data_IF_787678514701
#
_entry.id   IF_787678514701
#
_cell.length_a   1.000
_cell.length_b   1.000
_cell.length_c   1.000
_cell.angle_alpha   90.00
_cell.angle_beta   90.00
_cell.angle_gamma   90.00
#
_symmetry.space_group_name_H-M   'P 1'
#
loop_
_entity.id
_entity.type
_entity.pdbx_description
1 polymer ?
#
# COMPACT_ATOMS: atom_id res chain seq x y z
N UNK A 1 15.16 -42.64 58.14
CA UNK A 1 15.96 -41.54 58.88
C UNK A 1 16.36 -40.34 57.70
N UNK A 2 17.93 -40.97 56.69
CA UNK A 2 18.29 -40.03 55.89
C UNK A 2 17.80 -39.95 53.95
N UNK A 3 17.33 -41.16 54.02
CA UNK A 3 15.78 -40.74 53.41
C UNK A 3 14.49 -39.67 53.20
N UNK A 4 14.31 -39.73 54.57
CA UNK A 4 12.89 -39.24 55.23
C UNK A 4 13.79 -37.59 54.94
N UNK A 5 15.03 -37.41 55.54
CA UNK A 5 15.38 -36.08 55.36
C UNK A 5 15.83 -35.25 54.00
N UNK A 6 16.24 -36.21 53.24
CA UNK A 6 16.67 -35.78 51.51
C UNK A 6 14.90 -35.20 51.47
N UNK A 7 13.34 -36.26 51.50
CA UNK A 7 12.34 -36.06 50.51
C UNK A 7 11.77 -34.81 51.78
N UNK A 8 12.26 -34.10 52.68
CA UNK A 8 11.82 -33.12 53.76
C UNK A 8 12.43 -31.67 53.12
N UNK A 9 13.03 -32.32 52.49
CA UNK A 9 14.55 -30.82 52.56
C UNK A 9 13.79 -29.65 51.64
N UNK A 10 14.01 -28.43 51.85
CA UNK A 10 13.10 -27.59 51.57
C UNK A 10 13.89 -26.86 50.42
N UNK A 11 15.13 -26.36 50.20
CA UNK A 11 15.99 -25.66 50.13
C UNK A 11 17.04 -26.49 49.16
N UNK A 12 17.89 -25.66 48.21
CA UNK A 12 19.02 -26.69 47.37
C UNK A 12 20.24 -26.21 48.42
N UNK A 13 20.13 -25.00 48.87
CA UNK A 13 21.17 -25.19 50.22
C UNK A 13 21.41 -25.84 51.02
N UNK A 14 19.90 -26.63 52.14
CA UNK A 14 19.88 -27.36 52.87
C UNK A 14 20.47 -28.65 51.85
N UNK A 15 19.78 -29.51 50.61
CA UNK A 15 19.82 -30.40 50.54
C UNK A 15 21.25 -30.49 49.54
N UNK A 16 22.33 -29.39 49.94
CA UNK A 16 23.58 -29.32 49.12
C UNK A 16 24.22 -29.44 50.47
N UNK A 17 24.41 -29.25 51.66
CA UNK A 17 24.71 -29.35 53.27
C UNK A 17 24.52 -30.94 53.51
N UNK A 18 23.29 -31.43 53.17
CA UNK A 18 22.72 -32.72 53.33
C UNK A 18 23.69 -33.84 52.52
N UNK A 19 23.43 -33.91 50.95
CA UNK A 19 24.50 -34.21 50.27
C UNK A 19 26.22 -34.07 50.76
N UNK A 20 26.60 -33.05 51.08
CA UNK A 20 28.01 -33.17 51.74
C UNK A 20 28.09 -34.10 53.17
N UNK A 21 27.17 -33.89 53.73
CA UNK A 21 27.07 -34.82 55.20
C UNK A 21 27.04 -36.08 54.79
N UNK A 22 26.29 -36.75 53.27
CA UNK A 22 26.92 -38.02 52.99
C UNK A 22 27.64 -38.72 52.16
N UNK A 23 27.84 -37.47 51.37
CA UNK A 23 28.72 -37.73 50.50
C UNK A 23 30.46 -37.27 50.10
N UNK A 24 30.48 -36.26 51.00
CA UNK A 24 31.43 -35.61 51.53
C UNK A 24 32.42 -36.29 51.52
N UNK A 25 33.90 -35.54 51.88
CA UNK A 25 35.11 -35.88 52.17
C UNK A 25 35.09 -36.96 53.49
N UNK A 26 34.42 -36.50 54.05
CA UNK A 26 34.11 -36.85 55.86
C UNK A 26 32.60 -37.75 55.86
N UNK A 27 31.97 -38.05 54.93
CA UNK A 27 30.85 -37.97 55.05
C UNK A 27 29.78 -39.55 55.69
N UNK A 28 29.17 -40.12 55.65
CA UNK A 28 28.49 -41.28 56.50
C UNK A 28 28.98 -42.40 54.99
N UNK A 29 28.23 -42.25 54.01
CA UNK A 29 28.24 -42.83 53.13
C UNK A 29 29.96 -43.29 52.58
N UNK A 30 30.67 -41.95 52.40
CA UNK A 30 32.23 -41.99 51.66
C UNK A 30 32.68 -43.07 52.88
N UNK A 31 32.25 -42.97 54.20
CA UNK A 31 33.21 -44.26 55.11
C UNK A 31 33.23 -44.95 54.73
N UNK A 32 31.69 -45.63 54.82
CA UNK A 32 31.17 -47.13 54.76
C UNK A 32 31.58 -47.28 53.26
N UNK A 33 31.50 -46.72 52.11
CA UNK A 33 32.37 -47.17 50.97
C UNK A 33 34.07 -47.61 51.07
N UNK A 34 34.52 -46.72 51.78
CA UNK A 34 36.02 -46.77 52.55
C UNK A 34 36.33 -48.39 52.93
N UNK A 35 35.46 -48.42 53.88
CA UNK A 35 35.21 -49.58 54.42
C UNK A 35 34.75 -51.19 53.42
N UNK A 36 34.51 -50.74 52.15
CA UNK A 36 33.61 -52.23 51.65
C UNK A 36 34.73 -53.51 51.34
N UNK A 37 36.59 -52.88 51.50
CA UNK A 37 37.13 -53.94 51.10
C UNK A 37 36.68 -55.03 52.35
N UNK A 38 36.53 -54.64 53.61
CA UNK A 38 35.85 -55.63 54.76
C UNK A 38 35.02 -56.37 54.95
N UNK A 39 34.20 -56.24 53.82
CA UNK A 39 32.55 -56.85 53.57
C UNK A 39 32.94 -58.03 52.44
N UNK A 40 31.76 -58.63 52.61
CA UNK A 40 31.58 -59.63 51.35
C UNK A 40 30.46 -59.21 50.41
N UNK A 41 30.70 -60.37 49.67
CA UNK A 41 29.90 -59.79 47.99
C UNK A 41 28.46 -59.57 48.49
N UNK A 42 27.70 -60.26 49.21
CA UNK A 42 26.36 -59.47 49.17
C UNK A 42 26.29 -58.40 49.79
N UNK A 43 26.80 -57.89 50.93
CA UNK A 43 26.76 -56.79 51.21
C UNK A 43 27.74 -55.69 50.94
N UNK A 44 28.63 -55.98 49.98
CA UNK A 44 28.90 -54.98 49.02
C UNK A 44 27.96 -54.96 47.95
N UNK A 45 26.98 -55.77 47.33
CA UNK A 45 25.92 -55.47 46.42
C UNK A 45 25.29 -54.55 46.86
N UNK A 46 24.54 -54.61 48.23
CA UNK A 46 23.60 -54.03 49.06
C UNK A 46 24.24 -52.70 49.19
N UNK A 47 25.26 -52.58 49.44
CA UNK A 47 25.87 -51.25 50.08
C UNK A 47 26.17 -50.18 48.34
N UNK A 48 26.14 -50.92 47.20
CA UNK A 48 26.40 -50.29 46.26
C UNK A 48 24.82 -49.84 45.68
N UNK A 49 23.98 -50.87 45.95
CA UNK A 49 22.72 -50.31 45.93
C UNK A 49 22.32 -49.51 46.13
N UNK A 50 22.37 -49.19 47.50
CA UNK A 50 21.90 -48.29 48.64
C UNK A 50 22.82 -46.68 48.10
N UNK A 51 23.69 -46.81 48.15
CA UNK A 51 24.49 -45.22 47.49
C UNK A 51 24.13 -45.01 46.09
N UNK A 52 23.63 -46.06 44.87
CA UNK A 52 22.76 -45.74 43.90
C UNK A 52 21.79 -44.85 44.12
N UNK A 53 20.89 -45.70 45.05
CA UNK A 53 19.46 -45.29 45.57
C UNK A 53 19.55 -43.73 46.17
N UNK A 54 20.56 -43.33 46.75
CA UNK A 54 20.60 -42.72 47.72
C UNK A 54 20.90 -41.38 46.82
N UNK A 55 21.90 -41.40 45.84
CA UNK A 55 22.07 -40.62 44.23
C UNK A 55 20.71 -40.41 43.62
N UNK A 56 20.12 -41.46 43.49
CA UNK A 56 18.72 -40.72 42.86
C UNK A 56 17.90 -39.82 43.60
N UNK A 57 17.97 -40.62 44.70
CA UNK A 57 16.82 -40.08 45.11
C UNK A 57 17.29 -38.46 45.72
N UNK A 58 18.26 -37.91 45.84
CA UNK A 58 19.13 -36.95 45.83
C UNK A 58 18.80 -36.04 44.69
N UNK A 59 19.32 -36.55 43.06
CA UNK A 59 19.00 -36.20 42.24
C UNK A 59 17.60 -35.84 42.06
N UNK A 60 16.50 -36.88 42.17
CA UNK A 60 14.96 -36.75 42.43
C UNK A 60 14.33 -35.63 43.28
N UNK A 61 15.06 -35.26 44.44
CA UNK A 61 14.68 -34.20 44.95
C UNK A 61 15.21 -32.83 44.32
N UNK A 62 16.33 -33.00 43.87
CA UNK A 62 17.07 -31.52 43.66
C UNK A 62 16.11 -30.86 42.55
N UNK A 63 15.63 -31.62 41.32
CA UNK A 63 14.66 -31.77 40.34
C UNK A 63 13.01 -31.31 40.71
N UNK A 64 12.61 -31.90 41.59
CA UNK A 64 11.37 -30.97 42.68
C UNK A 64 11.52 -30.06 43.43
N UNK A 65 12.42 -29.50 43.78
CA UNK A 65 12.55 -28.16 44.16
C UNK A 65 13.26 -27.16 43.29
N UNK A 66 13.86 -27.23 42.24
CA UNK A 66 14.29 -26.87 41.14
C UNK A 66 12.92 -26.60 40.50
N UNK A 67 12.02 -27.13 40.08
CA UNK A 67 10.80 -27.30 39.16
C UNK A 67 9.70 -26.60 40.31
N UNK A 68 9.42 -26.40 41.40
CA UNK A 68 8.66 -25.91 42.65
C UNK A 68 9.02 -24.42 42.04
N UNK A 69 10.41 -24.49 42.40
CA UNK A 69 11.18 -22.97 42.61
C UNK A 69 10.93 -22.03 40.94
N UNK A 70 11.17 -22.96 39.80
CA UNK A 70 10.24 -22.11 38.94
C UNK A 70 9.13 -21.99 38.79
N UNK A 71 7.85 -22.93 38.91
CA UNK A 71 6.80 -22.71 38.73
C UNK A 71 6.27 -21.33 40.03
N UNK A 72 6.95 -21.13 41.06
CA UNK A 72 6.57 -20.09 41.51
C UNK A 72 6.71 -18.98 40.96
N UNK A 73 7.73 -18.96 40.24
CA UNK A 73 8.64 -17.90 39.90
C UNK A 73 7.45 -17.79 38.09
N UNK A 74 7.00 -18.70 37.41
CA UNK A 74 6.60 -18.16 36.24
C UNK A 74 4.53 -17.56 36.98
N UNK A 75 4.30 -18.52 38.02
CA UNK A 75 3.28 -17.95 38.42
C UNK A 75 2.92 -16.50 39.04
N UNK A 76 4.42 -15.73 39.54
CA UNK A 76 4.35 -14.10 39.31
C UNK A 76 4.36 -13.68 38.33
N UNK A 77 5.12 -14.56 37.12
CA UNK A 77 4.92 -13.56 36.15
C UNK A 77 4.38 -13.77 34.46
N UNK A 78 2.98 -14.18 35.35
CA UNK A 78 1.68 -14.09 34.72
C UNK A 78 1.51 -12.79 33.78
N UNK A 79 1.51 -12.28 32.69
CA UNK A 79 1.13 -11.02 32.12
C UNK A 79 -0.65 -11.28 30.87
N UNK A 80 -1.18 -10.74 31.63
CA UNK A 80 -2.77 -10.36 30.74
C UNK A 80 -1.91 -10.38 29.08
N UNK A 81 -1.49 -11.73 28.34
CA UNK A 81 -1.38 -11.72 26.73
C UNK A 81 -2.85 -10.95 25.76
N UNK A 82 -3.58 -11.06 26.53
CA UNK A 82 -4.97 -10.32 25.73
C UNK A 82 -4.78 -8.88 25.75
N UNK A 83 -4.19 -8.02 26.29
CA UNK A 83 -3.73 -6.39 26.78
C UNK A 83 -3.38 -6.25 25.14
N UNK A 84 -3.86 -5.02 24.95
CA UNK A 84 -3.28 -4.58 23.27
C UNK A 84 -2.06 -3.92 23.67
N UNK A 85 -1.21 -4.26 22.19
CA UNK A 85 -0.03 -3.92 22.45
C UNK A 85 -0.51 -2.12 22.73
N UNK A 86 0.83 -1.67 22.85
CA UNK A 86 1.03 0.23 22.78
C UNK A 86 0.72 0.59 21.35
N UNK A 87 -0.41 1.23 20.59
CA UNK A 87 -0.69 1.52 19.31
C UNK A 87 -0.19 2.15 18.77
N UNK A 88 0.08 1.48 17.81
CA UNK A 88 1.36 1.85 17.09
C UNK A 88 0.78 2.67 16.11
N UNK A 89 0.83 4.04 16.21
CA UNK A 89 0.50 4.95 15.09
C UNK A 89 0.85 4.55 13.72
N UNK A 90 -0.04 3.57 13.18
CA UNK A 90 0.77 3.41 11.74
C UNK A 90 -0.29 4.39 10.48
N UNK A 91 0.48 4.98 10.06
CA UNK A 91 0.44 6.31 9.05
C UNK A 91 -0.41 5.33 8.16
N UNK A 92 -1.24 6.40 7.02
CA UNK A 92 -2.13 5.98 5.85
C UNK A 92 -2.07 6.53 5.13
N UNK A 93 -2.17 6.55 3.88
CA UNK A 93 -1.82 6.63 2.78
C UNK A 93 -3.17 7.44 2.19
N UNK A 94 -3.50 8.64 1.63
CA UNK A 94 -4.70 9.50 1.19
C UNK A 94 -5.22 8.32 -0.17
N UNK A 95 -6.60 8.23 -0.09
CA UNK A 95 -7.63 7.70 -0.84
C UNK A 95 -6.90 8.41 -2.22
N UNK A 96 -6.71 9.50 -2.81
CA UNK A 96 -6.50 9.73 -4.20
C UNK A 96 -4.81 9.21 -4.09
N UNK A 97 -4.18 9.33 -3.67
CA UNK A 97 -3.10 8.86 -3.95
C UNK A 97 -2.54 7.35 -3.89
N UNK A 98 -3.47 6.52 -2.78
CA UNK A 98 -4.00 5.03 -3.38
C UNK A 98 -4.26 4.91 -4.76
N UNK A 99 -5.28 5.90 -5.18
CA UNK A 99 -5.92 5.69 -6.53
C UNK A 99 -4.86 5.74 -7.84
N UNK A 100 -3.94 6.81 -7.48
CA UNK A 100 -3.12 7.57 -8.28
C UNK A 100 -2.17 5.95 -8.29
N UNK A 101 -1.71 5.34 -7.31
CA UNK A 101 -0.56 4.47 -7.14
C UNK A 101 -1.23 3.01 -8.54
N UNK A 102 -2.55 2.77 -7.88
CA UNK A 102 -2.86 1.51 -8.75
C UNK A 102 -3.21 1.71 -10.23
N UNK A 103 -3.78 3.27 -10.47
CA UNK A 103 -4.08 3.55 -12.15
C UNK A 103 -2.82 3.42 -12.38
N UNK A 104 -1.66 4.12 -12.32
CA UNK A 104 -0.01 4.39 -12.67
C UNK A 104 0.27 3.02 -13.09
N UNK A 105 0.31 2.07 -12.21
CA UNK A 105 0.67 0.28 -11.88
C UNK A 105 0.12 -0.26 -13.38
N UNK A 106 -1.47 -0.15 -13.63
CA UNK A 106 -2.66 -0.50 -14.54
C UNK A 106 -1.66 0.43 -15.84
N UNK A 107 -1.55 1.35 -15.60
CA UNK A 107 -1.35 2.29 -17.31
C UNK A 107 0.44 1.89 -17.85
N UNK A 108 1.14 1.78 -16.97
CA UNK A 108 2.67 1.40 -17.21
C UNK A 108 2.39 -0.35 -17.57
N UNK A 109 1.48 -1.17 -16.81
CA UNK A 109 1.53 -2.55 -17.44
C UNK A 109 1.21 -2.40 -18.89
N UNK A 110 0.28 -1.49 -19.26
CA UNK A 110 -0.13 -1.14 -20.50
C UNK A 110 0.83 -0.89 -22.10
N UNK A 111 1.95 -0.62 -21.50
CA UNK A 111 3.18 0.16 -21.75
C UNK A 111 3.01 1.67 -21.79
N UNK A 112 2.46 2.53 -20.99
CA UNK A 112 2.60 3.85 -21.08
C UNK A 112 3.79 4.28 -19.96
N UNK A 113 4.21 5.42 -20.67
CA UNK A 113 5.49 6.27 -19.75
C UNK A 113 4.87 7.20 -18.83
N UNK A 114 4.99 7.49 -17.80
CA UNK A 114 4.82 8.04 -16.47
C UNK A 114 5.84 9.41 -17.15
N UNK A 115 4.73 10.50 -16.84
CA UNK A 115 5.19 12.44 -17.30
C UNK A 115 4.71 13.15 -16.08
N UNK A 116 4.67 14.17 -15.66
CA UNK A 116 4.98 15.40 -14.59
C UNK A 116 5.24 16.62 -15.82
N UNK A 117 4.77 17.68 -15.19
CA UNK A 117 5.17 18.94 -15.53
C UNK A 117 4.55 19.94 -14.72
N UNK A 118 5.05 21.39 -15.06
CA UNK A 118 4.83 22.52 -13.77
C UNK A 118 3.07 22.42 -14.26
N UNK A 119 2.69 23.32 -12.84
CA UNK A 119 1.39 23.73 -12.78
C UNK A 119 1.24 25.08 -13.15
N UNK A 120 2.19 25.61 -12.96
CA UNK A 120 2.15 27.12 -14.01
C UNK A 120 2.35 27.05 -15.48
N UNK A 121 1.22 27.29 -16.47
CA UNK A 121 1.63 26.86 -17.91
C UNK A 121 1.72 28.09 -18.77
N UNK A 122 2.40 28.93 -19.65
CA UNK A 122 2.02 29.23 -20.52
C UNK A 122 0.66 29.28 -21.92
N UNK A 123 0.46 30.17 -22.36
CA UNK A 123 -1.05 30.30 -23.18
C UNK A 123 -0.84 28.96 -24.47
N UNK A 124 0.55 29.59 -24.73
CA UNK A 124 0.73 27.55 -25.79
C UNK A 124 0.59 26.48 -25.05
N UNK A 125 0.98 26.07 -24.21
CA UNK A 125 0.42 24.92 -23.28
C UNK A 125 -0.28 24.44 -23.44
N UNK A 126 -0.94 25.38 -21.98
CA UNK A 126 -2.24 24.85 -22.25
C UNK A 126 -3.50 24.96 -23.35
N UNK A 127 -3.30 25.94 -24.34
CA UNK A 127 -4.68 26.40 -24.98
C UNK A 127 -4.07 26.06 -27.01
N UNK A 128 -3.04 27.05 -26.51
CA UNK A 128 -2.96 27.07 -28.06
C UNK A 128 -2.19 25.82 -29.28
N UNK A 129 -1.34 25.35 -28.47
CA UNK A 129 -0.85 24.05 -29.01
C UNK A 129 -1.66 22.88 -28.99
N UNK A 130 -2.89 23.05 -28.32
CA UNK A 130 -4.53 22.20 -28.47
C UNK A 130 -5.38 22.41 -29.20
N UNK A 131 -4.81 23.41 -30.11
CA UNK A 131 -5.78 23.90 -31.15
C UNK A 131 -6.79 25.04 -30.73
N UNK A 132 -6.76 25.10 -29.50
CA UNK A 132 -8.25 26.01 -28.49
C UNK A 132 -7.71 27.43 -29.09
N UNK A 133 -8.96 27.91 -29.38
CA UNK A 133 -8.62 29.51 -29.90
C UNK A 133 -9.02 30.41 -28.79
N UNK A 134 -8.51 31.38 -29.47
CA UNK A 134 -8.47 32.69 -28.38
C UNK A 134 -10.03 32.74 -27.95
N UNK A 135 -11.09 32.97 -28.69
CA UNK A 135 -12.44 33.15 -28.42
C UNK A 135 -12.61 31.86 -27.81
N UNK A 136 -12.44 30.78 -27.09
CA UNK A 136 -12.95 29.30 -26.72
C UNK A 136 -13.07 29.62 -25.04
N UNK A 137 -14.49 29.19 -24.90
CA UNK A 137 -14.95 29.70 -23.20
C UNK A 137 -13.74 29.02 -22.22
N UNK A 138 -13.20 27.89 -22.72
CA UNK A 138 -12.14 27.69 -21.73
C UNK A 138 -11.04 28.52 -21.15
N UNK A 139 -10.75 29.93 -22.59
CA UNK A 139 -9.94 30.77 -22.01
C UNK A 139 -10.82 31.77 -21.73
N UNK A 140 -11.92 31.91 -20.84
CA UNK A 140 -12.77 33.08 -19.95
C UNK A 140 -11.79 32.99 -18.71
N UNK A 141 -11.58 34.44 -18.67
CA UNK A 141 -11.06 34.98 -17.03
C UNK A 141 -12.03 34.58 -16.07
N UNK A 142 -13.59 34.02 -16.65
CA UNK A 142 -14.55 33.35 -15.54
C UNK A 142 -14.13 31.71 -14.90
N UNK A 143 -13.56 31.38 -16.02
CA UNK A 143 -13.11 29.72 -15.95
C UNK A 143 -11.83 29.64 -15.20
N UNK A 144 -10.78 30.29 -15.97
CA UNK A 144 -9.40 29.81 -15.97
C UNK A 144 -8.48 31.32 -14.88
N UNK A 145 -7.56 30.15 -14.11
CA UNK A 145 -6.91 31.02 -13.18
C UNK A 145 -6.20 32.02 -13.72
N UNK A 146 -5.74 33.07 -14.20
CA UNK A 146 -4.63 33.61 -15.15
C UNK A 146 -3.90 34.56 -13.67
N UNK A 147 -2.67 34.51 -14.50
CA UNK A 147 -1.49 34.87 -13.40
C UNK A 147 -1.14 36.70 -14.22
N UNK A 148 -0.17 37.40 -12.95
CA UNK A 148 0.34 38.96 -13.50
C UNK A 148 0.49 38.66 -14.99
N UNK A 149 1.55 37.73 -15.10
CA UNK A 149 2.22 38.00 -16.00
C UNK A 149 1.67 37.36 -17.53
N UNK A 150 0.44 36.67 -17.53
CA UNK A 150 -0.07 36.41 -18.70
C UNK A 150 -0.01 34.79 -18.40
N UNK A 151 0.55 34.39 -17.68
CA UNK A 151 0.49 32.84 -17.22
C UNK A 151 -0.73 31.88 -16.78
N UNK A 152 -0.84 30.91 -16.77
CA UNK A 152 -1.64 30.09 -16.38
C UNK A 152 -1.55 28.98 -15.08
N UNK A 153 -2.97 28.91 -13.97
CA UNK A 153 -2.57 27.81 -13.59
C UNK A 153 -3.79 26.77 -14.68
N UNK A 154 -2.76 25.40 -15.01
CA UNK A 154 -3.13 24.56 -15.91
C UNK A 154 -4.57 24.08 -15.63
N UNK A 155 -5.33 24.02 -16.49
CA UNK A 155 -6.72 23.59 -16.22
C UNK A 155 -6.98 22.18 -16.86
N UNK A 156 -5.72 21.58 -16.99
CA UNK A 156 -6.06 20.26 -17.73
C UNK A 156 -4.00 19.79 -17.68
N UNK A 157 -4.03 18.62 -17.33
CA UNK A 157 -2.60 17.99 -17.97
C UNK A 157 -1.93 17.82 -19.21
N UNK A 158 -2.68 18.33 -20.16
CA UNK A 158 -2.57 18.27 -21.47
C UNK A 158 -1.73 19.07 -22.16
N UNK A 159 -1.68 19.96 -21.45
CA UNK A 159 -0.24 20.62 -21.59
C UNK A 159 0.99 19.90 -21.46
N UNK A 160 1.42 18.83 -20.21
CA UNK A 160 2.29 17.80 -20.34
C UNK A 160 2.29 16.94 -21.67
N UNK A 161 1.19 16.67 -22.33
CA UNK A 161 1.32 15.96 -23.08
C UNK A 161 1.74 16.56 -24.65
N UNK A 162 1.73 18.12 -24.63
CA UNK A 162 2.49 19.40 -25.91
C UNK A 162 3.94 19.00 -25.33
N UNK A 163 4.01 19.03 -24.09
CA UNK A 163 5.61 19.22 -23.71
C UNK A 163 6.67 18.01 -24.17
N UNK A 164 6.10 16.49 -23.66
CA UNK A 164 6.05 14.81 -24.25
C UNK A 164 6.26 15.33 -25.97
N UNK A 165 5.25 15.95 -26.36
CA UNK A 165 5.58 15.48 -27.84
C UNK A 165 6.81 16.56 -28.58
N UNK A 166 6.67 17.25 -27.45
CA UNK A 166 7.99 18.55 -28.05
C UNK A 166 9.06 18.17 -27.87
N UNK A 167 9.59 17.42 -26.89
CA UNK A 167 10.84 16.40 -26.17
C UNK A 167 11.64 15.49 -26.55
N UNK A 168 9.78 14.77 -26.60
CA UNK A 168 10.14 13.17 -27.14
C UNK A 168 10.47 12.59 -28.48
N UNK A 169 9.43 13.34 -29.00
CA UNK A 169 9.22 13.15 -30.40
C UNK A 169 8.14 11.84 -30.37
N UNK A 170 8.36 11.04 -31.12
CA UNK A 170 7.00 10.28 -31.57
C UNK A 170 8.19 8.65 -32.39
N UNK A 171 7.51 7.65 -31.79
CA UNK A 171 6.35 7.24 -31.61
C UNK A 171 6.11 7.55 -30.10
N UNK A 172 5.45 7.66 -29.31
CA UNK A 172 5.27 8.17 -27.93
C UNK A 172 3.55 7.27 -27.08
N UNK A 173 3.76 6.96 -26.15
CA UNK A 173 2.63 6.29 -25.37
C UNK A 173 3.57 6.48 -23.95
N UNK A 174 2.54 7.80 -23.08
CA UNK A 174 2.79 8.19 -22.22
C UNK A 174 1.41 8.39 -21.12
N UNK A 175 1.07 8.61 -19.89
CA UNK A 175 0.62 9.45 -18.97
C UNK A 175 1.16 10.44 -18.19
N UNK A 176 0.13 11.36 -18.07
CA UNK A 176 0.26 12.89 -17.54
C UNK A 176 -0.31 12.60 -16.14
N UNK A 177 0.34 13.09 -14.99
CA UNK A 177 -0.81 13.24 -13.99
C UNK A 177 -0.45 14.35 -13.19
N UNK A 178 -1.24 14.92 -12.23
CA UNK A 178 -1.05 16.03 -11.72
C UNK A 178 -2.56 17.01 -11.86
N UNK A 179 -2.44 18.59 -10.80
CA UNK A 179 -3.13 18.87 -10.33
C UNK A 179 -3.24 19.62 -11.32
N UNK A 180 -4.86 20.14 -11.61
CA UNK A 180 -5.14 21.07 -12.59
C UNK A 180 -6.37 22.27 -11.80
N UNK A 181 -6.76 23.06 -12.16
CA UNK A 181 -7.26 24.54 -11.29
C UNK A 181 -8.13 24.58 -12.74
N UNK A 182 -9.65 25.43 -11.84
CA UNK A 182 -10.57 25.76 -12.82
C UNK A 182 -11.32 26.40 -11.07
N UNK A 183 -11.94 27.94 -11.74
CA UNK A 183 -13.13 28.54 -11.19
C UNK A 183 -14.26 27.93 -10.51
N UNK A 184 -14.45 26.76 -10.53
CA UNK A 184 -15.26 26.12 -10.17
C UNK A 184 -15.33 25.72 -8.75
N UNK A 185 -16.73 25.59 -7.90
CA UNK A 185 -16.58 24.85 -6.54
C UNK A 185 -17.84 24.39 -6.13
N UNK A 186 -18.31 23.32 -6.12
CA UNK A 186 -19.37 22.62 -5.88
C UNK A 186 -19.24 21.08 -5.25
N UNK A 187 -20.15 20.16 -4.91
CA UNK A 187 -20.22 19.12 -4.07
C UNK A 187 -19.30 17.96 -4.92
N UNK A 188 -19.54 18.25 -6.16
CA UNK A 188 -18.70 17.09 -6.89
C UNK A 188 -17.03 17.78 -7.94
N UNK A 189 -17.20 19.49 -7.88
CA UNK A 189 -16.24 20.01 -8.56
C UNK A 189 -15.44 20.97 -7.99
N UNK A 190 -14.02 20.82 -7.46
CA UNK A 190 -13.51 21.49 -6.53
C UNK A 190 -12.46 22.58 -7.21
N UNK A 191 -11.94 23.49 -6.69
CA UNK A 191 -11.06 24.69 -7.67
C UNK A 191 -9.87 24.23 -7.69
N UNK A 192 -9.39 23.00 -7.18
CA UNK A 192 -8.05 22.16 -7.62
C UNK A 192 -8.59 20.93 -7.61
N UNK A 193 -8.49 19.95 -8.94
CA UNK A 193 -8.43 18.38 -8.43
C UNK A 193 -7.21 18.01 -9.11
N UNK A 194 -7.24 16.36 -9.04
CA UNK A 194 -6.16 15.80 -9.67
C UNK A 194 -6.86 15.10 -11.24
N UNK A 195 -5.74 15.43 -12.06
CA UNK A 195 -6.22 14.55 -13.50
C UNK A 195 -5.21 13.34 -13.83
N UNK A 196 -6.05 12.68 -14.63
CA UNK A 196 -4.83 11.99 -15.53
C UNK A 196 -5.03 11.80 -17.11
N UNK A 197 -4.45 12.14 -17.96
CA UNK A 197 -4.37 11.99 -18.90
C UNK A 197 -3.50 11.42 -19.95
N UNK A 198 -3.92 10.23 -20.90
CA UNK A 198 -3.19 9.22 -21.77
C UNK A 198 -2.92 10.10 -22.87
N UNK A 199 -1.31 9.28 -23.27
CA UNK A 199 -1.65 10.00 -24.67
C UNK A 199 -0.91 8.61 -25.72
N UNK A 200 -1.53 8.12 -26.38
CA UNK A 200 -0.53 7.46 -27.31
C UNK A 200 -0.83 7.38 -29.06
N UNK A 201 0.73 7.60 -29.84
CA UNK A 201 1.01 8.37 -30.68
C UNK A 201 1.75 7.23 -31.50
N UNK A 202 1.59 6.41 -32.42
CA UNK A 202 2.02 5.44 -33.58
C UNK A 202 1.36 5.55 -34.89
N UNK A 203 2.08 4.93 -35.89
CA UNK A 203 1.53 5.24 -37.54
C UNK A 203 0.34 4.54 -37.36
N UNK A 204 0.34 3.45 -36.93
CA UNK A 204 -1.21 2.44 -37.22
C UNK A 204 -2.37 2.52 -36.07
N UNK A 205 -2.27 3.43 -34.74
CA UNK A 205 -2.97 4.15 -33.81
C UNK A 205 -4.11 4.43 -33.94
N UNK A 206 -5.97 2.96 -33.67
CA UNK A 206 -7.31 3.82 -34.33
C UNK A 206 -7.87 3.90 -32.68
N UNK A 207 -9.09 4.60 -33.34
CA UNK A 207 -9.77 4.35 -32.12
C UNK A 207 -10.85 3.06 -31.18
N UNK A 208 -10.58 2.06 -31.99
CA UNK A 208 -10.55 0.54 -31.60
C UNK A 208 -9.96 0.13 -30.33
N UNK A 209 -8.06 1.28 -31.18
CA UNK A 209 -7.19 0.59 -29.92
C UNK A 209 -7.58 1.42 -28.19
N UNK A 210 -8.37 2.34 -28.03
CA UNK A 210 -8.66 3.59 -27.34
C UNK A 210 -9.63 3.13 -26.52
N UNK A 211 -10.56 2.48 -27.18
CA UNK A 211 -12.05 1.50 -26.55
C UNK A 211 -11.36 0.20 -26.13
N UNK A 212 -10.35 -0.15 -26.65
CA UNK A 212 -10.02 -1.42 -26.17
C UNK A 212 -8.94 -1.22 -24.67
N UNK A 213 -8.13 -0.43 -24.44
CA UNK A 213 -7.19 0.61 -23.10
C UNK A 213 -7.96 0.86 -22.38
N UNK A 214 -9.25 1.42 -22.78
CA UNK A 214 -9.95 2.30 -21.85
C UNK A 214 -11.10 0.69 -21.17
N UNK A 215 -11.83 -0.30 -21.76
CA UNK A 215 -12.22 -1.33 -21.19
C UNK A 215 -11.94 -2.02 -20.02
N UNK A 216 -9.66 -3.06 -20.66
CA UNK A 216 -9.26 -3.30 -20.39
C UNK A 216 -9.10 -2.74 -18.64
N UNK A 217 -8.44 -0.94 -18.99
CA UNK A 217 -8.45 -0.06 -17.66
C UNK A 217 -9.17 -0.40 -16.82
N UNK A 218 -10.63 -0.14 -16.81
CA UNK A 218 -12.01 -0.26 -16.11
C UNK A 218 -12.13 -1.07 -15.63
N UNK A 219 -12.17 -2.22 -16.37
CA UNK A 219 -12.03 -3.46 -15.61
C UNK A 219 -11.10 -3.85 -14.72
N UNK A 220 -10.01 -3.59 -14.69
CA UNK A 220 -8.89 -4.06 -13.95
C UNK A 220 -8.92 -2.86 -12.43
N UNK A 221 -9.02 -1.86 -13.03
CA UNK A 221 -8.77 -0.52 -11.51
C UNK A 221 -10.17 -0.97 -11.00
N UNK A 222 -11.86 -1.03 -11.72
CA UNK A 222 -12.91 -1.39 -10.38
C UNK A 222 -12.95 -2.90 -10.33
N UNK A 223 -12.20 -3.42 -10.67
CA UNK A 223 -12.17 -5.32 -9.95
C UNK A 223 -13.23 -5.96 -10.40
N UNK A 224 -13.84 -5.11 -11.73
CA UNK A 224 -15.17 -5.64 -12.48
C UNK A 224 -14.49 -6.95 -13.38
N UNK A 225 -15.75 -8.35 -13.64
CA UNK A 225 -15.64 -9.47 -14.37
C UNK A 225 -15.67 -9.04 -15.85
N UNK A 226 -16.63 -7.87 -15.60
CA UNK A 226 -17.17 -7.40 -17.33
C UNK A 226 -17.41 -5.51 -17.23
N UNK A 227 -17.26 -4.91 -18.34
CA UNK A 227 -17.59 -3.41 -18.27
C UNK A 227 -18.27 -3.01 -19.65
N UNK A 228 -19.39 -2.60 -18.92
CA UNK A 228 -20.19 -2.09 -20.39
C UNK A 228 -19.95 -0.50 -20.34
N UNK A 229 -19.40 -0.22 -21.62
CA UNK A 229 -18.94 1.10 -22.04
C UNK A 229 -20.09 1.72 -23.23
N UNK A 230 -20.58 2.91 -22.98
CA UNK A 230 -21.66 3.87 -24.08
C UNK A 230 -20.57 4.92 -24.36
N UNK A 231 -20.30 4.65 -25.66
CA UNK A 231 -19.39 5.53 -26.38
C UNK A 231 -20.55 6.85 -26.89
N UNK A 232 -20.62 8.39 -26.64
CA UNK A 232 -21.39 9.24 -26.84
C UNK A 232 -20.50 10.21 -27.91
N UNK A 233 -20.39 10.75 -29.24
CA UNK A 233 -19.85 11.58 -29.68
C UNK A 233 -20.13 12.65 -28.84
N UNK A 234 -18.59 13.69 -28.85
CA UNK A 234 -18.43 15.20 -28.24
C UNK A 234 -17.68 16.00 -28.79
N UNK A 235 -16.96 16.77 -28.22
CA UNK A 235 -16.28 18.32 -28.80
C UNK A 235 -15.27 18.11 -27.58
N UNK A 236 -14.12 18.09 -28.20
CA UNK A 236 -12.56 18.75 -27.81
C UNK A 236 -11.96 19.53 -29.21
N UNK A 237 -11.51 21.16 -29.22
CA UNK A 237 -10.76 21.23 -29.82
C UNK A 237 -9.34 20.56 -30.16
N UNK A 238 -8.56 19.70 -29.41
CA UNK A 238 -7.93 19.20 -29.69
C UNK A 238 -7.63 17.56 -30.09
N UNK A 239 -9.18 17.17 -30.64
CA UNK A 239 -9.10 15.46 -30.90
C UNK A 239 -10.16 15.60 -32.22
N UNK A 240 -10.70 14.63 -32.67
CA UNK A 240 -11.37 14.19 -33.94
C UNK A 240 -11.20 13.25 -34.47
N UNK A 241 -11.99 11.74 -34.48
CA UNK A 241 -13.18 12.53 -33.32
C UNK A 241 -13.04 12.35 -32.13
N UNK A 242 -13.82 13.16 -31.49
CA UNK A 242 -14.07 13.36 -29.92
C UNK A 242 -14.95 12.66 -29.33
N UNK A 243 -14.89 12.01 -28.39
CA UNK A 243 -15.82 11.01 -27.62
C UNK A 243 -15.94 11.05 -26.05
N UNK A 244 -16.80 10.99 -25.58
CA UNK A 244 -17.27 10.86 -24.15
C UNK A 244 -17.28 9.09 -23.43
N UNK A 245 -17.09 8.90 -22.55
CA UNK A 245 -17.10 7.54 -22.24
C UNK A 245 -17.62 7.47 -21.10
N UNK A 246 -18.77 6.45 -21.26
CA UNK A 246 -19.92 6.38 -19.74
C UNK A 246 -19.73 4.87 -19.75
N UNK A 247 -19.94 4.79 -18.48
CA UNK A 247 -19.51 3.08 -18.06
C UNK A 247 -20.98 2.57 -17.23
N UNK A 248 -21.20 1.50 -17.00
CA UNK A 248 -22.52 1.27 -16.15
C UNK A 248 -22.25 0.91 -15.21
N UNK A 249 -23.13 1.47 -14.13
CA UNK A 249 -22.42 1.52 -13.10
C UNK A 249 -23.84 0.92 -12.35
N UNK A 250 -23.67 0.36 -10.12
CA UNK A 250 -24.35 0.28 -10.01
C UNK A 250 -26.11 0.22 -10.23
N UNK A 251 -26.07 -1.62 -11.64
CA UNK A 251 -27.61 -1.47 -11.97
C UNK A 251 -27.16 -0.64 -13.60
N UNK A 252 -28.20 -0.30 -13.30
CA UNK A 252 -28.39 0.39 -15.02
C UNK A 252 -28.07 1.72 -15.25
N UNK A 253 -27.07 2.56 -14.08
CA UNK A 253 -27.12 3.62 -14.22
C UNK A 253 -25.97 4.53 -15.59
N UNK A 254 -25.72 5.02 -16.23
CA UNK A 254 -24.87 5.19 -16.83
C UNK A 254 -23.91 6.58 -16.04
N UNK A 255 -22.37 6.24 -15.78
CA UNK A 255 -22.17 7.44 -15.30
C UNK A 255 -21.05 7.64 -16.49
N UNK A 256 -20.91 9.19 -16.60
CA UNK A 256 -19.97 9.94 -17.48
C UNK A 256 -18.51 9.18 -16.56
N UNK A 257 -17.21 8.87 -17.46
CA UNK A 257 -16.32 8.49 -16.84
C UNK A 257 -15.18 9.42 -17.32
N UNK A 258 -15.24 9.73 -18.41
CA UNK A 258 -13.99 10.10 -19.08
C UNK A 258 -13.78 10.89 -20.61
N UNK A 259 -13.38 11.99 -21.16
CA UNK A 259 -13.73 12.19 -22.65
C UNK A 259 -11.90 11.49 -23.03
N UNK A 260 -12.27 11.40 -24.64
CA UNK A 260 -11.04 11.01 -25.14
C UNK A 260 -11.52 11.18 -26.45
N UNK A 261 -10.24 10.88 -27.36
CA UNK A 261 -10.50 10.89 -28.90
C UNK A 261 -9.20 10.64 -30.01
N UNK A 262 -9.29 11.08 -30.82
CA UNK A 262 -8.11 10.98 -31.91
C UNK A 262 -7.74 12.43 -32.11
N UNK A 263 -6.09 12.13 -31.75
CA UNK A 263 -5.61 13.38 -31.67
C UNK A 263 -5.88 14.19 -32.89
N UNK A 264 -6.44 15.49 -32.65
CA UNK A 264 -6.42 16.38 -34.55
C UNK A 264 -5.34 16.49 -34.50
N UNK A 265 -5.17 16.34 -35.74
CA UNK A 265 -4.43 16.60 -36.77
C UNK A 265 -3.13 18.03 -36.54
N UNK A 266 -3.64 19.00 -36.37
CA UNK A 266 -3.36 20.77 -35.93
C UNK A 266 -2.80 20.46 -34.79
N UNK A 267 -2.85 19.74 -33.75
CA UNK A 267 -2.02 19.16 -32.48
C UNK A 267 -0.50 18.66 -32.67
N UNK A 268 -1.02 17.36 -33.66
CA UNK A 268 0.03 16.96 -34.38
C UNK A 268 1.16 17.82 -35.00
N UNK A 269 0.79 18.66 -36.07
CA UNK A 269 1.54 19.91 -36.64
C UNK A 269 1.94 21.04 -35.59
N UNK A 270 0.90 21.39 -34.50
CA UNK A 270 1.66 22.42 -33.82
C UNK A 270 3.01 21.54 -32.95
N UNK A 271 3.06 20.17 -32.60
CA UNK A 271 4.13 19.48 -32.28
C UNK A 271 4.94 19.03 -33.25
N UNK A 272 5.43 19.56 -34.51
CA UNK A 272 6.33 19.37 -35.23
C UNK A 272 6.06 17.81 -36.18
N UNK A 273 4.83 17.00 -35.73
CA UNK A 273 4.57 15.72 -35.89
C UNK A 273 3.65 15.49 -37.37
N UNK A 274 4.12 14.90 -38.18
CA UNK A 274 3.27 14.48 -39.58
C UNK A 274 2.19 13.68 -39.41
N UNK A 275 0.88 14.39 -39.54
CA UNK A 275 -0.09 13.64 -39.48
C UNK A 275 -0.72 12.75 -40.55
N UNK A 276 0.28 12.44 -41.66
CA UNK A 276 0.02 11.57 -42.67
C UNK A 276 1.14 10.12 -42.72
N UNK A 277 1.54 10.43 -41.68
CA UNK A 277 2.37 9.58 -41.18
C UNK A 277 2.27 8.80 -39.64
N UNK A 278 1.49 9.70 -38.69
CA UNK A 278 1.40 9.33 -37.69
C UNK A 278 -0.18 9.39 -37.07
N UNK A 279 -1.08 8.45 -36.10
CA UNK A 279 -1.85 9.33 -35.53
C UNK A 279 -1.92 8.69 -34.38
N UNK A 280 -3.11 9.11 -33.48
CA UNK A 280 -2.82 8.50 -32.15
C UNK A 280 -4.37 9.39 -31.51
N UNK A 281 -4.00 8.68 -30.19
CA UNK A 281 -5.89 9.13 -29.02
C UNK A 281 -5.38 9.34 -27.91
N UNK A 282 -5.81 10.48 -27.23
CA UNK A 282 -5.67 10.84 -26.31
C UNK A 282 -7.08 10.64 -25.32
N UNK A 283 -6.75 10.33 -23.94
CA UNK A 283 -7.48 10.54 -23.09
C UNK A 283 -7.24 10.88 -21.72
N UNK A 284 -8.82 11.72 -20.90
CA UNK A 284 -8.47 11.99 -19.94
C UNK A 284 -9.61 12.12 -18.83
N UNK A 285 -9.11 11.69 -17.18
CA UNK A 285 -10.31 11.41 -16.51
C UNK A 285 -10.01 11.87 -15.23
N UNK A 286 -10.73 12.47 -13.93
CA UNK A 286 -10.92 13.20 -13.39
C UNK A 286 -10.12 11.98 -11.95
N UNK A 287 -8.87 12.23 -11.52
CA UNK A 287 -8.41 11.46 -10.46
C UNK A 287 -9.56 11.02 -9.36
N UNK A 288 -9.67 12.03 -8.72
CA UNK A 288 -10.57 12.50 -7.77
C UNK A 288 -11.69 11.31 -7.48
N UNK A 289 -12.48 11.75 -8.64
CA UNK A 289 -13.68 11.08 -9.21
C UNK A 289 -13.58 9.41 -9.25
N UNK A 290 -12.05 8.84 -9.85
CA UNK A 290 -12.11 7.16 -9.83
C UNK A 290 -11.91 7.17 -8.33
N UNK A 291 -11.71 7.95 -7.52
CA UNK A 291 -11.14 7.35 -6.04
C UNK A 291 -12.27 7.67 -5.55
N UNK A 292 -13.10 8.27 -5.58
CA UNK A 292 -14.82 8.82 -5.12
C UNK A 292 -15.30 7.33 -5.24
N UNK A 293 -15.31 7.05 -6.71
CA UNK A 293 -16.47 6.03 -6.98
C UNK A 293 -16.01 4.43 -7.09
N UNK A 294 -14.28 4.28 -6.74
CA UNK A 294 -13.52 3.10 -6.30
C UNK A 294 -13.99 2.82 -4.47
N UNK A 295 -13.69 3.85 -3.79
CA UNK A 295 -14.22 3.78 -2.62
C UNK A 295 -15.34 3.87 -1.40
N UNK A 296 -16.61 4.66 -3.26
CA UNK A 296 -17.82 4.50 -2.10
C UNK A 296 -17.88 6.20 -1.51
N UNK A 297 -16.84 7.42 -1.79
CA UNK A 297 -16.95 8.41 -1.16
C UNK A 297 -17.85 9.22 -1.87
N UNK A 298 -18.68 10.20 -0.83
CA UNK A 298 -19.87 10.64 -1.09
C UNK A 298 -19.70 12.74 -1.57
N UNK A 299 -18.62 12.65 -1.24
CA UNK A 299 -18.47 14.09 -1.19
C UNK A 299 -16.81 14.48 -1.47
N UNK A 300 -16.36 15.38 -2.45
CA UNK A 300 -15.45 15.45 -3.33
C UNK A 300 -14.44 16.41 -1.85
N UNK A 301 -15.37 17.60 -1.63
CA UNK A 301 -14.98 17.96 -0.48
C UNK A 301 -13.86 17.49 0.49
N UNK A 302 -14.61 16.39 1.05
CA UNK A 302 -13.55 15.54 2.21
C UNK A 302 -12.51 15.22 1.95
N UNK A 303 -12.14 15.26 1.09
CA UNK A 303 -10.56 15.05 0.15
C UNK A 303 -9.73 15.81 -0.02
N UNK A 304 -9.77 17.60 0.40
CA UNK A 304 -9.28 18.39 0.96
C UNK A 304 -9.16 18.95 2.23
N UNK A 305 -10.49 18.45 3.18
CA UNK A 305 -10.63 19.16 4.18
C UNK A 305 -9.67 18.47 5.28
N UNK A 306 -8.87 17.18 4.81
CA UNK A 306 -7.91 16.40 5.71
C UNK A 306 -8.17 16.25 6.81
N UNK A 307 -9.68 15.66 7.10
CA UNK A 307 -9.81 15.53 8.62
C UNK A 307 -9.41 13.89 9.16
N UNK A 308 -8.16 13.80 9.99
CA UNK A 308 -8.07 12.73 10.28
C UNK A 308 -9.04 11.85 11.09
N UNK A 309 -9.85 12.23 11.39
CA UNK A 309 -10.81 11.52 11.62
C UNK A 309 -12.31 10.74 10.60
N UNK A 310 -11.91 11.00 9.78
CA UNK A 310 -12.79 10.91 8.31
C UNK A 310 -11.92 9.83 7.60
N UNK A 311 -10.70 10.26 7.13
CA UNK A 311 -9.49 9.81 6.53
C UNK A 311 -9.71 7.98 7.43
N UNK A 312 -9.04 7.87 8.74
CA UNK A 312 -8.98 6.69 9.57
C UNK A 312 -11.10 5.96 9.39
N UNK A 313 -11.77 6.67 9.48
CA UNK A 313 -13.06 5.80 9.28
C UNK A 313 -13.34 5.27 7.57
N UNK A 314 -12.80 5.85 6.91
CA UNK A 314 -12.50 5.18 5.23
C UNK A 314 -11.66 4.74 5.12
N UNK A 315 -10.77 4.26 6.00
CA UNK A 315 -9.63 3.04 6.66
C UNK A 315 -8.60 3.32 5.51
N UNK A 316 -8.14 5.11 5.72
CA UNK A 316 -7.17 5.38 5.10
C UNK A 316 -6.96 6.90 6.11
#
# INVERSE_FOLDING_TARGET
MIQEKIKETKSLTELQELYTSVFGKNGTMTARLKDMKNLDNDARAELNRENAELRELFRTRQSEIEAAELNAALATQKLDVTLDAEPENRGTIHPVTMALSEISEILESFGYTHHTGPEIEDDWHNFTALNTPDYHPARDMQDTFFLKNGNVMRTQTSAIQIRAMETDGVPIKMFATGSTYRKEMDATHGPMFGQIEGLYIDKNVTLSDLIGDIRAFFKRFFGLSNVELRIRPSYFPFTDPSIEVDMKWNGDKWLEMMGAGMVHPNVLRNCGIDPDKYQGFAFGFGLDRLAMLKYNLPDLRDLYGNDVRWLKTCGF
#
